data_IF_503904697342
#
_entry.id   IF_503904697342
#
_cell.length_a   1.000
_cell.length_b   1.000
_cell.length_c   1.000
_cell.angle_alpha   90.00
_cell.angle_beta   90.00
_cell.angle_gamma   90.00
#
_symmetry.space_group_name_H-M   'P 1'
#
loop_
_entity.id
_entity.type
_entity.pdbx_description
1 polymer ?
#
# COMPACT_ATOMS: atom_id res chain seq x y z
N UNK A 1 6.97 12.79 -7.18
CA UNK A 1 6.46 10.82 -7.79
C UNK A 1 7.53 10.24 -7.84
N UNK A 2 7.22 8.67 -7.69
CA UNK A 2 8.33 7.57 -6.82
C UNK A 2 7.72 6.49 -8.01
N UNK A 3 9.21 5.94 -8.43
CA UNK A 3 8.55 4.46 -9.25
C UNK A 3 9.12 3.20 -8.32
N UNK A 4 8.03 2.39 -7.85
CA UNK A 4 8.43 1.19 -7.30
C UNK A 4 9.31 0.26 -7.82
N UNK A 5 9.72 -0.45 -7.00
CA UNK A 5 10.82 -1.59 -7.63
C UNK A 5 9.60 -3.26 -7.78
N UNK A 6 9.51 -3.27 -9.04
CA UNK A 6 8.98 -5.00 -9.61
C UNK A 6 9.21 -6.24 -8.58
N UNK A 7 10.23 -6.31 -8.42
CA UNK A 7 10.39 -7.64 -7.45
C UNK A 7 10.45 -7.75 -6.24
N UNK A 8 10.66 -6.43 -5.56
CA UNK A 8 10.71 -6.53 -4.33
C UNK A 8 10.14 -4.67 -4.00
N UNK A 9 9.20 -4.96 -3.57
CA UNK A 9 8.70 -3.34 -3.80
C UNK A 9 9.18 -2.48 -2.58
N UNK A 10 8.66 -1.49 -1.97
CA UNK A 10 8.51 -0.63 -1.68
C UNK A 10 7.59 -0.71 -0.15
N UNK A 11 8.04 -0.29 1.09
CA UNK A 11 7.26 -0.75 2.31
C UNK A 11 6.68 0.57 3.52
N UNK A 12 8.27 0.67 3.81
CA UNK A 12 8.40 1.70 4.82
C UNK A 12 8.82 3.35 4.15
N UNK A 13 9.25 2.61 2.82
CA UNK A 13 9.81 4.25 1.69
C UNK A 13 8.57 4.42 0.86
N UNK A 14 7.48 3.26 0.75
CA UNK A 14 6.01 3.84 0.51
C UNK A 14 5.26 4.74 1.42
N UNK A 15 5.05 4.07 2.70
CA UNK A 15 4.45 4.98 3.85
C UNK A 15 5.00 6.30 3.77
N UNK A 16 6.46 6.69 3.96
CA UNK A 16 7.07 7.76 3.94
C UNK A 16 6.22 8.74 2.66
N UNK A 17 6.69 8.10 1.56
CA UNK A 17 6.20 8.95 0.23
C UNK A 17 4.89 9.09 0.30
N UNK A 18 4.11 8.40 0.72
CA UNK A 18 2.44 8.66 1.00
C UNK A 18 1.72 9.43 2.03
N UNK A 19 2.64 9.42 3.45
CA UNK A 19 2.02 10.76 4.34
C UNK A 19 3.08 12.36 4.17
N UNK A 20 4.28 12.51 2.99
CA UNK A 20 3.98 13.27 1.82
C UNK A 20 3.06 13.29 1.16
N UNK A 21 2.47 12.78 0.92
CA UNK A 21 1.44 12.66 -0.36
C UNK A 21 1.59 12.41 -1.88
N UNK A 22 2.74 11.94 -1.74
CA UNK A 22 3.88 11.71 -3.07
C UNK A 22 3.37 10.61 -3.90
N UNK A 23 3.00 10.43 -5.21
CA UNK A 23 2.42 9.66 -5.65
C UNK A 23 3.29 8.55 -5.86
N UNK A 24 3.38 7.12 -6.17
CA UNK A 24 4.45 5.93 -5.76
C UNK A 24 3.27 5.44 -7.38
N UNK A 25 4.25 4.73 -8.83
CA UNK A 25 3.61 3.86 -9.62
C UNK A 25 4.17 2.07 -8.97
N UNK A 26 2.98 1.65 -8.89
CA UNK A 26 3.54 0.35 -8.80
C UNK A 26 2.87 -0.80 -9.74
N UNK A 27 3.81 -1.61 -9.80
CA UNK A 27 3.05 -3.38 -10.64
C UNK A 27 3.65 -4.16 -9.64
N UNK A 28 2.32 -4.62 -8.99
CA UNK A 28 2.20 -5.44 -7.91
C UNK A 28 2.77 -7.08 -8.59
N UNK A 29 3.82 -8.02 -8.17
CA UNK A 29 3.67 -9.21 -8.41
C UNK A 29 2.77 -10.73 -7.64
N UNK A 30 3.14 -11.61 -8.31
CA UNK A 30 2.22 -12.42 -7.24
C UNK A 30 3.29 -12.71 -5.55
N UNK A 31 4.10 -11.93 -5.43
CA UNK A 31 4.31 -12.68 -4.03
C UNK A 31 4.11 -11.16 -3.07
N UNK A 32 4.12 -11.35 -1.86
CA UNK A 32 3.95 -10.42 -0.41
C UNK A 32 4.70 -9.01 -0.95
N UNK A 33 6.05 -9.32 -1.08
CA UNK A 33 7.34 -8.80 -1.15
C UNK A 33 7.20 -7.77 -2.24
N UNK A 34 6.27 -8.06 -3.11
CA UNK A 34 6.20 -6.51 -4.26
C UNK A 34 4.71 -6.29 -3.90
N UNK A 35 3.85 -6.48 -3.08
CA UNK A 35 2.68 -6.20 -2.92
C UNK A 35 2.31 -4.85 -1.96
N UNK A 36 3.19 -4.49 -0.72
CA UNK A 36 3.15 -3.45 -0.01
C UNK A 36 2.47 -2.25 -0.30
N UNK A 37 2.79 -1.24 -1.77
CA UNK A 37 2.33 -0.19 -2.03
C UNK A 37 1.28 -0.54 -2.94
N UNK A 38 0.78 -2.07 -3.60
CA UNK A 38 -0.72 -2.17 -3.56
C UNK A 38 -1.48 -2.67 -2.59
N UNK A 39 -1.39 -2.56 -1.31
CA UNK A 39 -2.56 -3.12 0.10
C UNK A 39 -2.32 -1.29 0.57
N UNK A 40 -1.48 -0.78 0.46
CA UNK A 40 -1.75 0.77 0.69
C UNK A 40 -2.90 1.34 0.06
N UNK A 41 -2.59 1.39 -1.36
CA UNK A 41 -3.76 1.48 -2.41
C UNK A 41 -4.81 1.62 -2.24
N UNK A 42 -4.82 0.18 -2.07
CA UNK A 42 -6.10 -0.25 -1.62
C UNK A 42 -6.91 -0.12 -0.78
N UNK A 43 -6.63 0.00 0.56
CA UNK A 43 -7.07 0.45 1.56
C UNK A 43 -7.29 2.18 1.92
N UNK A 44 -6.45 3.28 0.95
CA UNK A 44 -6.85 4.50 0.45
C UNK A 44 -7.74 4.24 -0.69
N UNK A 45 -8.26 3.17 -1.31
CA UNK A 45 -9.20 3.59 -2.05
C UNK A 45 -8.95 4.02 -3.56
N UNK A 46 -7.26 4.07 -3.55
CA UNK A 46 -6.71 5.02 -4.93
C UNK A 46 -5.88 4.20 -5.87
N UNK A 47 -7.04 3.14 -6.79
CA UNK A 47 -6.08 2.32 -7.53
C UNK A 47 -5.40 2.77 -9.11
N UNK A 48 -5.16 3.80 -9.32
CA UNK A 48 -5.30 4.98 -10.57
C UNK A 48 -3.19 4.89 -10.66
N UNK A 49 -2.63 4.09 -9.57
CA UNK A 49 -1.11 4.42 -9.39
C UNK A 49 -0.79 2.93 -9.65
N UNK A 50 -2.09 1.92 -10.00
CA UNK A 50 -1.60 0.68 -9.78
C UNK A 50 -1.30 0.13 -11.28
N UNK A 51 -0.48 -0.18 -11.66
CA UNK A 51 -0.12 -0.74 -13.20
C UNK A 51 -0.89 -2.63 -13.32
N UNK A 52 -1.00 -2.77 -13.87
CA UNK A 52 -1.47 -4.42 -14.63
C UNK A 52 -0.75 -4.96 -15.44
N UNK A 53 0.52 -4.46 -15.79
CA UNK A 53 1.37 -5.09 -16.75
C UNK A 53 2.41 -4.11 -17.04
N UNK A 54 3.44 -4.41 -17.59
CA UNK A 54 5.23 -3.24 -17.87
C UNK A 54 4.31 -2.26 -18.64
N UNK A 55 3.66 -2.54 -19.67
CA UNK A 55 3.31 -1.38 -20.57
C UNK A 55 2.50 -0.24 -19.94
N UNK A 56 1.36 -0.83 -19.22
CA UNK A 56 0.68 0.30 -17.97
C UNK A 56 1.69 0.73 -16.98
N UNK A 57 2.85 0.29 -16.66
CA UNK A 57 3.46 0.21 -15.56
C UNK A 57 4.50 2.34 -16.76
N UNK A 58 5.04 1.12 -17.66
CA UNK A 58 5.56 2.72 -18.52
C UNK A 58 4.98 3.93 -18.77
N UNK A 59 3.16 3.65 -18.80
CA UNK A 59 2.20 4.45 -19.24
C UNK A 59 1.94 5.36 -18.16
N UNK A 60 1.90 4.96 -16.70
CA UNK A 60 1.80 5.63 -16.07
C UNK A 60 2.67 6.20 -15.25
N UNK A 61 3.88 5.89 -15.30
CA UNK A 61 5.16 6.55 -15.13
C UNK A 61 5.26 7.90 -16.36
N UNK A 62 5.36 7.51 -17.27
CA UNK A 62 5.59 8.76 -18.19
C UNK A 62 4.16 9.75 -17.83
N UNK A 63 2.62 9.17 -17.49
CA UNK A 63 1.95 10.04 -17.89
C UNK A 63 1.54 10.55 -16.20
N UNK A 64 1.82 9.86 -15.14
CA UNK A 64 1.73 10.85 -13.98
C UNK A 64 2.30 12.21 -13.36
N UNK A 65 1.72 13.46 -13.75
CA UNK A 65 2.19 14.41 -13.53
C UNK A 65 1.78 14.44 -11.72
N UNK A 66 2.26 15.41 -10.95
CA UNK A 66 1.93 15.28 -9.31
C UNK A 66 0.18 15.55 -9.30
N UNK A 67 -0.65 14.98 -10.00
CA UNK A 67 -2.08 16.23 -9.89
C UNK A 67 -2.95 14.89 -8.31
N UNK A 68 -2.38 14.20 -8.32
CA UNK A 68 -2.99 13.04 -6.86
C UNK A 68 -2.36 13.43 -5.56
N UNK A 69 -1.52 14.69 -5.40
CA UNK A 69 -1.14 14.64 -4.12
C UNK A 69 -2.42 14.81 -3.11
N UNK A 70 -2.85 16.52 -3.51
CA UNK A 70 -4.34 16.18 -2.48
C UNK A 70 -5.15 15.08 -2.38
N UNK A 71 -5.45 14.37 -3.33
CA UNK A 71 -5.99 13.12 -2.70
C UNK A 71 -5.91 12.03 -2.30
N UNK A 72 -4.13 11.66 -2.28
CA UNK A 72 -3.80 10.64 -1.17
C UNK A 72 -3.24 11.98 0.56
N UNK A 73 -3.26 12.55 0.26
CA UNK A 73 -3.34 13.53 1.86
C UNK A 73 -4.74 13.46 2.24
N UNK A 74 -5.62 13.37 1.70
CA UNK A 74 -7.19 13.01 2.25
C UNK A 74 -7.39 11.60 2.42
N UNK A 75 -6.84 10.86 1.98
CA UNK A 75 -7.08 9.03 2.10
C UNK A 75 -6.35 8.74 3.14
N UNK A 76 -4.72 8.88 3.34
CA UNK A 76 -3.78 8.66 3.73
C UNK A 76 -3.79 8.32 5.50
N UNK A 77 -4.59 9.21 5.95
CA UNK A 77 -5.25 8.71 7.31
C UNK A 77 -5.24 7.03 7.90
N UNK A 78 -6.42 6.57 6.92
CA UNK A 78 -6.27 4.89 7.12
C UNK A 78 -5.23 3.88 7.51
N UNK A 79 -4.19 4.98 6.64
CA UNK A 79 -2.54 3.78 7.01
C UNK A 79 -1.99 3.93 8.20
N UNK A 80 -1.88 5.35 8.97
CA UNK A 80 -1.32 5.97 9.89
C UNK A 80 -2.22 5.61 11.47
N UNK A 81 -3.43 5.64 10.88
CA UNK A 81 -4.63 6.22 12.39
C UNK A 81 -5.49 4.98 12.34
N UNK A 82 -5.03 3.78 12.22
CA UNK A 82 -5.86 2.40 12.03
C UNK A 82 -5.50 1.59 13.13
N UNK A 83 -6.33 1.24 14.10
CA UNK A 83 -5.84 0.04 14.93
C UNK A 83 -6.61 -1.03 15.10
N UNK A 84 -7.43 -1.04 13.81
CA UNK A 84 -8.10 -2.22 13.35
C UNK A 84 -7.26 -3.09 13.19
N UNK A 85 -6.49 -3.83 12.48
CA UNK A 85 -5.21 -4.49 12.30
C UNK A 85 -4.58 -5.31 13.47
N UNK A 86 -4.31 -4.26 14.72
CA UNK A 86 -3.90 -4.58 16.09
C UNK A 86 -4.77 -5.03 16.81
N UNK A 87 -6.36 -4.71 16.60
CA UNK A 87 -7.42 -5.59 17.43
C UNK A 87 -7.70 -6.26 17.08
N UNK A 88 -7.72 -7.09 15.70
CA UNK A 88 -7.85 -8.23 15.32
C UNK A 88 -6.77 -9.52 15.42
N UNK A 89 -5.42 -8.54 15.46
CA UNK A 89 -4.30 -9.11 16.02
C UNK A 89 -4.79 -10.11 17.28
N UNK A 90 -5.21 -8.94 18.24
CA UNK A 90 -5.15 -9.37 19.68
C UNK A 90 -5.80 -10.19 19.93
N UNK A 91 -7.44 -10.29 19.24
CA UNK A 91 -8.40 -11.37 19.27
C UNK A 91 -8.12 -12.86 18.72
N UNK A 92 -7.26 -12.67 17.52
CA UNK A 92 -6.87 -13.71 16.94
C UNK A 92 -5.89 -14.56 18.33
N UNK A 93 -4.96 -13.68 18.70
CA UNK A 93 -4.44 -14.06 20.20
C UNK A 93 -4.65 -14.65 20.95
N UNK A 94 -5.79 -14.16 21.70
CA UNK A 94 -6.70 -14.41 22.62
C UNK A 94 -7.28 -16.12 22.30
N UNK A 95 -7.90 -16.25 20.73
CA UNK A 95 -8.43 -16.99 20.36
C UNK A 95 -8.10 -18.55 20.53
N UNK A 96 -6.13 -18.04 19.75
CA UNK A 96 -5.62 -19.69 19.60
C UNK A 96 -4.92 -20.10 20.91
N UNK A 97 -4.61 -18.71 22.02
CA UNK A 97 -4.23 -18.90 23.60
C UNK A 97 -5.11 -20.35 24.31
N UNK A 98 -6.46 -19.95 23.89
CA UNK A 98 -7.58 -20.17 24.99
C UNK A 98 -7.95 -21.68 24.37
N UNK A 99 -8.09 -22.13 23.31
CA UNK A 99 -8.32 -22.85 22.46
C UNK A 99 -7.08 -24.10 22.52
N UNK A 100 -5.56 -23.80 23.03
CA UNK A 100 -3.97 -24.73 23.23
C UNK A 100 -4.31 -25.07 25.33
N UNK A 101 -5.34 -24.82 25.22
CA UNK A 101 -5.27 -25.26 27.14
C UNK A 101 -5.79 -26.16 27.31
N UNK A 102 -5.76 -27.46 26.50
CA UNK A 102 -5.70 -28.88 26.47
C UNK A 102 -4.01 -29.80 26.93
#
# INVERSE_FOLDING_TARGET
MILDTYHFGGGNTSLLALAGGTPIVTLPSRYLRARWTYGYYQLMGLPDCIAKNNTEYIRLAVKLGTNIKKTILERNAILFNNDEGVRETIEFFKEVVTQRQI
#
